data_IF_549036173963
#
_entry.id   IF_549036173963
#
_cell.length_a   1.000
_cell.length_b   1.000
_cell.length_c   1.000
_cell.angle_alpha   90.00
_cell.angle_beta   90.00
_cell.angle_gamma   90.00
#
_symmetry.space_group_name_H-M   'P 1'
#
loop_
_entity.id
_entity.type
_entity.pdbx_description
1 polymer ?
#
# COMPACT_ATOMS: atom_id res chain seq x y z
N UNK A 1 -6.52 15.05 2.96
CA UNK A 1 -4.90 14.95 2.53
C UNK A 1 -4.84 14.89 0.76
N UNK A 2 -4.32 15.79 -0.14
CA UNK A 2 -4.22 16.39 -1.55
C UNK A 2 -3.60 14.59 -1.83
N UNK A 3 -4.38 14.31 -3.18
CA UNK A 3 -3.82 13.55 -4.07
C UNK A 3 -2.96 14.19 -5.11
N UNK A 4 -1.65 14.03 -4.85
CA UNK A 4 -0.60 14.97 -5.95
C UNK A 4 -0.20 13.79 -7.10
N UNK A 5 0.81 14.04 -7.77
CA UNK A 5 1.45 13.29 -8.48
C UNK A 5 2.83 13.72 -9.14
N UNK A 6 4.12 13.29 -8.97
CA UNK A 6 5.21 13.06 -9.04
C UNK A 6 5.36 13.36 -11.30
N UNK A 7 5.94 14.15 -10.98
CA UNK A 7 5.87 14.37 -12.83
C UNK A 7 6.78 13.27 -13.22
N UNK A 8 6.65 12.80 -14.62
CA UNK A 8 7.31 11.79 -15.38
C UNK A 8 8.11 12.21 -16.07
N UNK A 9 9.36 12.60 -15.72
CA UNK A 9 10.97 13.03 -16.37
C UNK A 9 11.70 11.88 -17.17
N UNK A 10 11.98 10.74 -16.47
CA UNK A 10 13.16 10.13 -16.59
C UNK A 10 12.51 8.73 -17.47
N UNK A 11 13.08 8.22 -17.76
CA UNK A 11 13.20 6.82 -18.83
C UNK A 11 12.40 5.59 -17.32
N UNK A 12 13.47 5.74 -16.61
CA UNK A 12 12.93 4.53 -15.41
C UNK A 12 11.26 4.91 -15.23
N UNK A 13 11.52 6.30 -14.86
CA UNK A 13 9.89 6.85 -13.89
C UNK A 13 8.81 6.56 -14.95
N UNK A 14 9.22 6.46 -16.24
CA UNK A 14 7.93 5.97 -17.15
C UNK A 14 7.81 4.93 -17.12
N UNK A 15 8.95 3.85 -17.35
CA UNK A 15 8.40 2.42 -16.97
C UNK A 15 7.53 2.24 -15.62
N UNK A 16 8.42 2.66 -14.33
CA UNK A 16 7.53 2.56 -13.37
C UNK A 16 6.42 2.92 -13.11
N UNK A 17 5.80 4.24 -13.56
CA UNK A 17 4.24 4.71 -13.87
C UNK A 17 3.70 3.48 -14.87
N UNK A 18 4.08 3.16 -16.14
CA UNK A 18 3.22 2.79 -16.84
C UNK A 18 3.13 1.23 -16.40
N UNK A 19 3.85 0.37 -15.37
CA UNK A 19 4.16 -0.67 -14.58
C UNK A 19 3.03 -0.75 -14.15
N UNK A 20 2.91 0.36 -13.04
CA UNK A 20 1.77 0.35 -11.99
C UNK A 20 0.44 0.39 -12.97
N UNK A 21 0.13 1.70 -13.68
CA UNK A 21 -0.81 2.09 -14.87
C UNK A 21 -1.64 0.35 -15.39
N UNK A 22 -0.42 -0.79 -15.68
CA UNK A 22 -0.85 -1.70 -16.51
C UNK A 22 -1.28 -2.71 -15.27
N UNK A 23 -0.70 -2.85 -14.10
CA UNK A 23 -0.93 -3.58 -12.87
C UNK A 23 -2.38 -3.32 -12.11
N UNK A 24 -2.92 -1.72 -11.98
CA UNK A 24 -3.59 -0.91 -11.80
C UNK A 24 -4.79 -2.22 -12.59
N UNK A 25 -4.68 -1.49 -14.24
CA UNK A 25 -5.88 -1.64 -15.16
C UNK A 25 -6.12 -2.71 -14.87
N UNK A 26 -5.23 -3.93 -14.90
CA UNK A 26 -5.36 -5.41 -15.07
C UNK A 26 -5.87 -5.71 -13.64
N UNK A 27 -5.79 -5.51 -12.41
CA UNK A 27 -6.16 -5.55 -11.38
C UNK A 27 -8.07 -5.14 -10.59
N UNK A 28 -8.19 -4.13 -11.48
CA UNK A 28 -9.24 -3.33 -12.03
C UNK A 28 -10.59 -4.06 -12.01
N UNK A 29 -9.97 -4.75 -13.56
CA UNK A 29 -10.99 -5.61 -14.28
C UNK A 29 -10.40 -7.37 -13.86
N UNK A 30 -9.62 -7.79 -13.71
CA UNK A 30 -9.90 -8.93 -12.54
C UNK A 30 -10.50 -8.69 -11.77
N UNK A 31 -10.79 -7.59 -10.51
CA UNK A 31 -11.24 -7.77 -9.41
C UNK A 31 -12.89 -7.24 -9.88
N UNK A 32 -13.58 -7.14 -10.91
CA UNK A 32 -14.49 -6.43 -11.29
C UNK A 32 -14.75 -4.98 -10.55
N UNK A 33 -13.88 -4.29 -10.08
CA UNK A 33 -13.81 -3.04 -9.61
C UNK A 33 -14.73 -2.06 -10.24
N UNK A 34 -15.10 -1.31 -9.64
CA UNK A 34 -16.35 -0.92 -10.71
C UNK A 34 -16.36 0.81 -9.97
N UNK A 35 -15.48 1.14 -9.62
CA UNK A 35 -15.22 2.69 -9.17
C UNK A 35 -15.83 3.38 -7.97
N UNK A 36 -15.69 4.89 -7.46
CA UNK A 36 -16.66 5.15 -6.31
C UNK A 36 -17.99 5.58 -6.71
N UNK A 37 -18.95 5.99 -5.96
CA UNK A 37 -20.37 6.02 -6.56
C UNK A 37 -21.53 5.10 -6.35
N UNK A 38 -21.17 4.18 -5.12
CA UNK A 38 -21.91 3.42 -4.88
C UNK A 38 -22.25 1.80 -5.47
N UNK A 39 -21.57 1.67 -6.24
CA UNK A 39 -21.44 0.19 -7.01
C UNK A 39 -20.35 -0.47 -6.30
N UNK A 40 -19.99 -0.10 -5.46
CA UNK A 40 -19.06 -1.57 -4.74
C UNK A 40 -19.41 -1.34 -3.41
N UNK A 41 -19.81 -3.03 -2.70
CA UNK A 41 -20.39 -3.14 -1.56
C UNK A 41 -19.11 -3.37 -0.39
N UNK A 42 -19.54 -3.06 1.33
CA UNK A 42 -18.43 -3.12 1.26
C UNK A 42 -17.48 -4.29 1.69
N UNK A 43 -17.92 -5.20 1.39
CA UNK A 43 -17.16 -6.38 0.85
C UNK A 43 -16.04 -6.35 -0.24
N UNK A 44 -16.71 -5.97 -1.22
CA UNK A 44 -16.03 -5.66 -2.27
C UNK A 44 -14.68 -4.69 -1.71
N UNK A 45 -15.04 -3.70 -1.31
CA UNK A 45 -14.21 -2.38 -0.83
C UNK A 45 -12.81 -2.98 0.29
N UNK A 46 -13.19 -4.10 1.01
CA UNK A 46 -12.69 -5.05 2.31
C UNK A 46 -11.86 -6.03 1.42
N UNK A 47 -12.43 -6.39 0.42
CA UNK A 47 -11.99 -7.70 -0.38
C UNK A 47 -10.33 -7.17 -0.93
N UNK A 48 -10.54 -5.89 -1.68
CA UNK A 48 -9.58 -4.67 -2.41
C UNK A 48 -8.68 -4.43 -1.55
N UNK A 49 -9.11 -3.76 -0.51
CA UNK A 49 -7.65 -3.31 1.03
C UNK A 49 -7.05 -5.05 0.89
N UNK A 50 -7.93 -5.90 1.38
CA UNK A 50 -7.39 -6.48 1.88
C UNK A 50 -6.12 -7.97 0.88
N UNK A 51 -6.53 -7.64 -0.44
CA UNK A 51 -5.66 -8.15 -1.11
C UNK A 51 -4.29 -7.48 -1.56
N UNK A 52 -4.62 -5.67 -1.83
CA UNK A 52 -3.78 -4.89 -2.24
C UNK A 52 -2.30 -4.87 -0.98
N UNK A 53 -3.24 -4.25 0.10
CA UNK A 53 -2.70 -4.69 1.71
C UNK A 53 -1.57 -5.80 1.56
N UNK A 54 -1.92 -7.05 0.88
CA UNK A 54 -0.87 -8.19 1.40
C UNK A 54 -0.05 -8.09 0.41
N UNK A 55 0.25 -7.80 -0.50
CA UNK A 55 1.25 -7.19 -1.84
C UNK A 55 2.23 -5.68 -1.04
N UNK A 56 1.46 -4.58 -0.57
CA UNK A 56 2.23 -3.29 -0.35
C UNK A 56 3.17 -4.03 0.76
N UNK A 57 3.48 -4.78 1.45
CA UNK A 57 4.09 -5.12 2.47
C UNK A 57 5.22 -5.90 1.84
N UNK A 58 5.10 -5.88 1.09
CA UNK A 58 6.19 -6.62 0.19
C UNK A 58 7.91 -5.79 -0.22
N UNK A 59 7.34 -4.66 -0.77
CA UNK A 59 8.39 -3.77 -1.15
C UNK A 59 9.29 -3.29 -0.09
N UNK A 60 9.02 -2.68 1.02
CA UNK A 60 9.99 -2.08 1.82
C UNK A 60 10.45 -3.20 2.45
N UNK A 61 9.87 -4.43 2.88
CA UNK A 61 10.71 -5.61 3.23
C UNK A 61 11.68 -6.07 2.36
N UNK A 62 11.70 -5.83 0.98
CA UNK A 62 12.86 -6.78 0.15
C UNK A 62 13.83 -5.38 0.01
N UNK A 63 13.18 -4.29 0.21
CA UNK A 63 14.50 -3.23 0.34
C UNK A 63 15.40 -2.97 1.29
N UNK A 64 14.76 -3.30 2.78
CA UNK A 64 14.98 -2.99 3.72
C UNK A 64 15.88 -4.47 3.75
N UNK A 65 15.77 -5.54 3.43
CA UNK A 65 16.40 -6.94 3.56
C UNK A 65 17.98 -6.34 2.36
N UNK A 66 17.82 -5.98 1.49
CA UNK A 66 18.61 -5.73 0.81
C UNK A 66 19.79 -4.87 0.78
N UNK A 67 19.58 -3.97 1.14
CA UNK A 67 20.09 -2.98 1.93
C UNK A 67 20.88 -3.22 3.10
N UNK A 68 20.42 -4.12 4.20
CA UNK A 68 20.74 -4.45 5.77
C UNK A 68 22.00 -5.35 4.98
N UNK A 69 21.95 -6.74 4.17
CA UNK A 69 23.08 -7.28 3.67
C UNK A 69 23.92 -6.83 2.99
N UNK A 70 23.81 -5.34 2.17
CA UNK A 70 24.77 -4.30 1.49
C UNK A 70 25.44 -4.11 3.03
N UNK A 71 24.85 -3.29 3.39
CA UNK A 71 25.32 -2.79 4.76
C UNK A 71 27.00 -3.47 5.63
N UNK A 72 26.09 -4.89 5.61
CA UNK A 72 26.77 -6.34 6.93
C UNK A 72 28.19 -6.50 5.48
N UNK A 73 27.78 -6.79 4.35
CA UNK A 73 28.87 -7.08 3.58
C UNK A 73 30.10 -6.02 3.21
N UNK A 74 29.96 -4.85 3.19
CA UNK A 74 30.31 -3.55 2.83
C UNK A 74 30.89 -2.90 3.93
N UNK A 75 30.73 -3.47 5.46
CA UNK A 75 31.00 -2.99 6.52
C UNK A 75 30.91 -1.44 6.74
N UNK A 76 29.56 -1.01 6.03
CA UNK A 76 28.83 0.51 6.08
C UNK A 76 27.90 0.61 6.91
N UNK A 77 28.12 1.99 7.14
CA UNK A 77 26.57 2.63 7.82
C UNK A 77 25.75 2.72 6.29
N UNK A 78 24.45 2.85 7.08
CA UNK A 78 22.87 2.77 5.92
C UNK A 78 22.44 3.77 6.20
N UNK A 79 22.98 4.75 7.14
CA UNK A 79 22.09 5.75 7.65
C UNK A 79 20.65 6.22 7.88
N UNK A 80 19.49 5.17 7.99
CA UNK A 80 18.25 5.16 8.28
C UNK A 80 17.65 4.38 7.39
N UNK A 81 18.05 4.31 6.14
CA UNK A 81 17.00 3.35 4.67
C UNK A 81 16.37 2.33 5.21
N UNK A 82 17.27 1.68 6.10
CA UNK A 82 16.48 0.38 6.76
C UNK A 82 15.36 0.19 7.68
N UNK A 83 15.36 0.95 8.40
CA UNK A 83 14.37 1.17 9.69
C UNK A 83 13.40 1.49 8.70
N UNK A 84 13.64 2.32 8.01
CA UNK A 84 11.88 3.05 7.56
C UNK A 84 11.55 2.01 6.84
N UNK A 85 12.35 1.51 5.72
CA UNK A 85 11.65 0.52 4.60
C UNK A 85 11.41 -0.84 5.49
N UNK A 86 11.58 -0.90 6.58
CA UNK A 86 10.97 -1.92 7.16
C UNK A 86 10.25 -1.66 8.36
N UNK A 87 9.70 -0.21 8.90
CA UNK A 87 8.48 -0.30 9.06
C UNK A 87 7.92 0.63 8.22
N UNK A 88 8.02 0.55 7.08
CA UNK A 88 7.10 0.64 6.15
C UNK A 88 6.28 -0.66 5.68
N UNK A 89 6.94 -1.74 5.37
CA UNK A 89 6.31 -2.54 5.19
C UNK A 89 5.95 -3.34 6.69
N UNK A 90 6.34 -3.32 8.13
CA UNK A 90 5.15 -3.01 9.26
C UNK A 90 4.00 -2.75 8.94
N UNK A 91 4.29 -1.20 8.94
CA UNK A 91 2.69 -0.31 8.72
C UNK A 91 1.37 -0.75 7.60
N UNK A 92 1.96 -1.46 6.24
CA UNK A 92 1.40 -2.05 5.73
C UNK A 92 0.81 -3.52 5.86
N UNK A 93 1.37 -4.42 6.53
CA UNK A 93 1.58 -5.81 7.64
C UNK A 93 0.16 -4.82 8.17
N UNK A 94 0.64 -4.11 8.66
CA UNK A 94 -0.83 -3.40 9.77
C UNK A 94 -1.41 -3.16 9.48
N UNK A 95 -1.84 -2.59 8.05
CA UNK A 95 -3.20 -2.62 7.30
C UNK A 95 -3.83 -3.55 6.91
N UNK A 96 -3.26 -4.74 6.33
CA UNK A 96 -3.54 -6.00 5.73
C UNK A 96 -4.37 -6.41 7.60
N UNK A 97 -3.87 -6.35 8.56
CA UNK A 97 -4.27 -7.09 10.14
C UNK A 97 -5.55 -6.25 10.63
N UNK A 98 -5.58 -5.04 10.02
CA UNK A 98 -6.73 -4.20 10.66
C UNK A 98 -7.67 -4.69 9.58
N UNK A 99 -7.72 -4.79 8.30
CA UNK A 99 -8.78 -5.26 7.82
C UNK A 99 -9.58 -6.84 7.74
N UNK A 100 -8.79 -7.48 8.13
CA UNK A 100 -8.61 -8.63 8.63
C UNK A 100 -9.37 -8.65 9.83
N UNK A 101 -9.53 -8.00 10.81
CA UNK A 101 -10.76 -8.12 11.61
C UNK A 101 -11.34 -7.57 11.42
N UNK A 102 -11.91 -7.01 10.09
CA UNK A 102 -13.48 -6.61 10.09
C UNK A 102 -13.85 -7.67 9.17
N UNK A 103 -12.67 -8.11 8.62
CA UNK A 103 -13.28 -9.41 7.64
C UNK A 103 -12.32 -10.56 6.82
N UNK A 104 -12.81 -11.58 7.13
CA UNK A 104 -11.71 -12.54 7.45
C UNK A 104 -11.85 -13.13 5.99
N UNK A 105 -10.53 -13.53 5.25
CA UNK A 105 -10.45 -14.06 3.44
C UNK A 105 -10.67 -15.68 3.41
N UNK A 106 -11.41 -15.83 2.84
CA UNK A 106 -11.64 -17.43 2.41
C UNK A 106 -10.30 -18.35 2.02
N UNK A 107 -10.38 -19.59 1.70
CA UNK A 107 -9.03 -20.46 1.42
C UNK A 107 -8.67 -19.90 -0.56
N UNK A 108 -9.77 -20.29 -1.22
CA UNK A 108 -9.60 -19.27 -2.68
C UNK A 108 -8.73 -18.26 -2.21
N UNK A 109 -9.45 -17.09 -2.13
CA UNK A 109 -8.69 -15.91 -1.90
C UNK A 109 -7.39 -15.85 -1.10
N UNK A 110 -6.96 -16.56 -0.10
CA UNK A 110 -5.58 -17.11 0.58
C UNK A 110 -4.59 -17.29 -0.25
N UNK A 111 -5.20 -18.23 -1.17
CA UNK A 111 -4.26 -19.03 -2.77
C UNK A 111 -3.63 -18.17 -3.72
N UNK A 112 -4.64 -17.00 -3.68
CA UNK A 112 -4.19 -16.18 -4.97
C UNK A 112 -3.00 -15.10 -4.19
N UNK A 113 -3.46 -14.49 -2.90
CA UNK A 113 -2.44 -13.96 -2.29
C UNK A 113 -1.16 -14.74 -2.39
N UNK A 114 -1.29 -15.86 -2.01
CA UNK A 114 0.15 -16.96 -1.80
C UNK A 114 0.50 -16.97 -3.73
N UNK A 115 -0.22 -16.76 -4.76
CA UNK A 115 0.58 -17.00 -5.86
C UNK A 115 0.68 -15.83 -6.24
N UNK A 116 -0.29 -14.28 -6.01
CA UNK A 116 0.12 -13.02 -6.30
C UNK A 116 1.83 -12.36 -5.50
N UNK A 117 1.55 -13.04 -4.15
CA UNK A 117 3.26 -12.84 -3.38
C UNK A 117 4.61 -13.43 -4.49
N UNK A 118 3.94 -14.92 -4.85
CA UNK A 118 4.87 -15.54 -5.09
C UNK A 118 5.33 -15.08 -6.73
N UNK A 119 4.70 -14.51 -7.25
CA UNK A 119 5.20 -13.07 -8.12
C UNK A 119 5.85 -12.17 -8.55
N UNK A 120 4.77 -11.19 -7.70
CA UNK A 120 5.56 -10.04 -6.62
C UNK A 120 6.66 -9.92 -6.31
N UNK A 121 7.13 -10.67 -5.33
CA UNK A 121 8.13 -11.04 -4.37
C UNK A 121 9.45 -11.14 -5.43
N UNK A 122 9.15 -12.16 -6.52
CA UNK A 122 10.07 -12.63 -7.20
C UNK A 122 10.80 -11.41 -8.29
N UNK A 123 9.97 -10.41 -8.75
CA UNK A 123 10.09 -10.03 -9.68
C UNK A 123 10.65 -8.35 -8.99
N UNK A 124 9.87 -8.21 -8.02
CA UNK A 124 10.46 -6.52 -7.41
C UNK A 124 11.75 -7.00 -7.01
N UNK A 125 12.00 -8.03 -6.25
CA UNK A 125 13.63 -8.43 -5.71
C UNK A 125 14.74 -8.51 -6.93
N UNK A 126 14.26 -9.08 -7.83
CA UNK A 126 15.41 -9.26 -9.04
C UNK A 126 15.53 -7.72 -9.93
N UNK A 127 14.45 -7.11 -10.17
CA UNK A 127 14.26 -5.63 -10.11
C UNK A 127 15.27 -4.38 -9.28
N UNK A 128 15.44 -5.28 -7.91
CA UNK A 128 15.90 -3.91 -6.60
C UNK A 128 17.28 -4.40 -6.87
N UNK A 129 17.56 -5.47 -7.48
CA UNK A 129 19.16 -5.99 -7.40
C UNK A 129 19.33 -5.18 -8.58
N UNK A 130 18.91 -4.54 -9.76
CA UNK A 130 19.08 -4.31 -11.02
C UNK A 130 19.06 -2.56 -11.00
N UNK A 131 18.08 -2.00 -10.29
CA UNK A 131 17.63 -0.43 -10.16
C UNK A 131 17.03 -0.24 -9.03
N UNK A 132 17.31 -0.12 -7.81
CA UNK A 132 16.74 0.40 -6.48
C UNK A 132 15.62 1.73 -7.00
N UNK A 133 16.63 2.46 -7.91
CA UNK A 133 15.68 3.91 -8.12
C UNK A 133 14.29 3.82 -8.37
N UNK A 134 14.56 2.66 -9.83
CA UNK A 134 13.11 2.51 -10.22
C UNK A 134 11.99 1.79 -9.58
N UNK A 135 12.67 0.70 -8.63
CA UNK A 135 11.55 0.08 -7.54
C UNK A 135 11.08 1.12 -6.69
N UNK A 136 11.73 2.09 -6.25
CA UNK A 136 11.55 3.27 -4.72
C UNK A 136 10.48 4.31 -5.73
N UNK A 137 10.78 4.53 -7.21
CA UNK A 137 9.78 5.29 -7.90
C UNK A 137 8.24 4.19 -8.23
N UNK A 138 8.55 3.15 -8.60
CA UNK A 138 7.74 2.51 -8.50
C UNK A 138 6.39 2.37 -7.23
N UNK A 139 6.79 2.23 -6.10
CA UNK A 139 6.16 2.35 -4.92
C UNK A 139 5.67 3.82 -4.97
N UNK A 140 6.47 4.39 -5.18
CA UNK A 140 5.81 6.27 -5.23
C UNK A 140 4.68 6.22 -5.81
N UNK A 141 4.52 5.86 -6.89
CA UNK A 141 3.45 5.85 -8.09
C UNK A 141 2.38 4.94 -7.36
N UNK A 142 2.34 3.64 -6.79
CA UNK A 142 1.74 2.39 -6.20
C UNK A 142 0.97 3.52 -5.00
N UNK A 143 1.80 4.22 -4.11
CA UNK A 143 1.10 4.89 -3.22
C UNK A 143 0.20 5.77 -3.41
N UNK A 144 0.68 6.73 -4.49
CA UNK A 144 -0.26 7.71 -5.35
C UNK A 144 -1.77 7.12 -5.90
N UNK A 145 -1.59 6.02 -6.13
CA UNK A 145 -3.07 4.79 -6.81
C UNK A 145 -3.39 4.62 -4.76
N UNK A 146 -2.68 4.26 -4.32
CA UNK A 146 -3.38 3.88 -2.86
C UNK A 146 -4.17 5.05 -2.18
N UNK A 147 -3.51 6.56 -2.49
CA UNK A 147 -4.04 7.49 -1.98
C UNK A 147 -5.50 7.92 -2.35
N UNK A 148 -5.74 7.83 -3.63
CA UNK A 148 -6.03 7.61 -4.72
C UNK A 148 -7.46 6.68 -4.30
N UNK A 149 -7.20 5.64 -3.64
CA UNK A 149 -8.05 4.63 -3.58
C UNK A 149 -8.97 4.81 -2.58
N UNK A 150 -8.41 5.29 -0.87
CA UNK A 150 -8.67 5.68 -0.03
C UNK A 150 -9.48 7.17 -0.10
N UNK A 151 -9.37 7.34 -0.86
CA UNK A 151 -10.05 8.83 -1.28
C UNK A 151 -11.23 8.38 -1.37
N UNK A 152 -11.60 7.57 -2.37
CA UNK A 152 -12.56 7.25 -3.31
C UNK A 152 -13.21 6.74 -2.07
N UNK A 153 -12.73 6.07 -1.52
CA UNK A 153 -13.76 4.90 -0.38
C UNK A 153 -14.10 6.14 0.54
N UNK A 154 -13.58 6.96 0.98
CA UNK A 154 -13.84 7.65 2.09
C UNK A 154 -14.85 8.67 1.34
N UNK A 155 -15.16 8.94 0.15
CA UNK A 155 -16.18 9.81 -0.83
C UNK A 155 -17.47 9.16 -0.79
N UNK A 156 -17.63 7.26 -0.80
CA UNK A 156 -18.55 6.54 -1.02
C UNK A 156 -18.70 6.43 0.81
N UNK A 157 -18.06 6.60 2.23
CA UNK A 157 -18.63 6.26 3.06
C UNK A 157 -19.10 7.89 3.35
N UNK A 158 -18.72 8.68 2.89
CA UNK A 158 -19.52 10.43 2.87
C UNK A 158 -20.56 10.60 2.35
N UNK A 159 -20.43 10.12 1.25
CA UNK A 159 -22.09 10.31 0.33
C UNK A 159 -22.84 8.95 0.62
N UNK A 160 -23.47 8.55 1.92
CA UNK A 160 -23.96 7.37 2.47
C UNK A 160 -23.75 6.03 1.40
N UNK A 161 -23.22 5.99 0.67
CA UNK A 161 -22.85 4.34 0.23
C UNK A 161 -22.33 3.34 0.92
N UNK A 162 -21.97 3.52 2.26
CA UNK A 162 -21.14 3.07 3.12
C UNK A 162 -21.79 3.54 4.73
N UNK A 163 -22.28 3.76 4.73
CA UNK A 163 -22.83 4.50 6.39
C UNK A 163 -22.87 3.77 7.30
N UNK A 164 -22.90 2.12 7.26
CA UNK A 164 -22.73 1.02 8.04
C UNK A 164 -20.99 1.62 9.39
N UNK A 165 -20.24 2.50 8.07
CA UNK A 165 -19.03 1.89 8.23
C UNK A 165 -18.48 3.93 9.36
N UNK A 166 -19.59 4.37 9.23
CA UNK A 166 -19.30 5.91 10.32
C UNK A 166 -19.94 5.50 11.26
N UNK A 167 -21.14 4.37 11.45
CA UNK A 167 -21.76 3.94 12.73
C UNK A 167 -20.33 2.91 13.57
N UNK A 168 -19.84 1.99 12.54
CA UNK A 168 -18.97 1.00 13.26
C UNK A 168 -17.91 1.71 13.72
N UNK A 169 -17.77 1.03 15.02
CA UNK A 169 -16.55 1.11 15.48
C UNK A 169 -15.21 0.78 14.93
N UNK A 170 -14.17 1.09 15.21
CA UNK A 170 -12.68 0.55 14.56
C UNK A 170 -12.34 -0.59 15.16
N UNK A 171 -11.83 -1.44 14.91
CA UNK A 171 -10.92 -2.72 15.48
C UNK A 171 -9.87 -2.27 16.28
N UNK A 172 -10.37 -3.11 17.76
CA UNK A 172 -9.31 -2.58 19.00
C UNK A 172 -7.66 -2.55 18.38
N UNK A 173 -7.25 -3.86 16.95
CA UNK A 173 -6.23 -3.40 16.57
C UNK A 173 -5.41 -2.06 16.12
N UNK A 174 -6.67 -1.65 15.13
CA UNK A 174 -6.68 -0.13 14.38
C UNK A 174 -6.32 0.82 15.67
N UNK A 175 -7.56 0.92 16.86
CA UNK A 175 -7.39 2.21 18.04
C UNK A 175 -6.22 1.80 18.05
N UNK A 176 -5.55 0.57 18.59
CA UNK A 176 -4.41 0.75 19.79
C UNK A 176 -3.13 1.10 18.56
N UNK A 177 -3.14 1.09 17.77
CA UNK A 177 -1.90 0.79 16.45
C UNK A 177 -1.80 2.55 16.19
N UNK A 178 -3.01 3.76 15.91
CA UNK A 178 -3.44 4.70 15.93
C UNK A 178 -3.68 5.59 16.86
N UNK A 179 -3.69 4.84 17.97
CA UNK A 179 -4.26 5.66 18.92
C UNK A 179 -5.51 6.36 19.23
N UNK A 180 -6.58 5.81 18.48
CA UNK A 180 -7.80 6.40 18.63
C UNK A 180 -8.47 6.78 19.66
N UNK A 181 -9.41 7.35 19.47
CA UNK A 181 -10.92 7.15 20.49
C UNK A 181 -11.37 6.21 20.84
N UNK A 182 -11.67 5.13 21.56
CA UNK A 182 -12.67 4.64 21.63
C UNK A 182 -14.17 4.63 21.06
N UNK A 183 -14.75 5.75 20.71
CA UNK A 183 -15.94 5.71 19.48
C UNK A 183 -15.65 6.00 18.39
N UNK A 184 -13.91 6.10 17.98
CA UNK A 184 -13.36 6.02 16.93
C UNK A 184 -14.59 5.26 15.59
N UNK A 185 -14.51 5.65 14.50
CA UNK A 185 -15.33 5.14 13.62
C UNK A 185 -14.11 4.07 12.59
N UNK A 186 -14.45 3.35 11.98
CA UNK A 186 -14.41 2.80 10.61
C UNK A 186 -13.76 3.67 9.69
N UNK A 187 -14.35 4.63 9.11
CA UNK A 187 -14.35 5.65 8.81
C UNK A 187 -12.69 6.99 9.25
N UNK A 188 -12.63 6.80 10.66
CA UNK A 188 -11.71 7.34 11.18
C UNK A 188 -10.01 7.13 10.88
N UNK A 189 -10.74 5.69 11.38
CA UNK A 189 -9.63 4.36 10.25
C UNK A 189 -8.85 4.89 9.22
N UNK A 190 -9.70 4.66 8.29
CA UNK A 190 -9.55 4.98 7.06
C UNK A 190 -8.75 5.92 6.49
N UNK A 191 -8.92 6.96 7.35
CA UNK A 191 -8.62 8.42 7.42
C UNK A 191 -6.83 8.29 7.99
N UNK A 192 -6.80 7.41 8.98
CA UNK A 192 -5.43 6.85 9.59
C UNK A 192 -4.37 6.04 8.12
N UNK A 193 -5.06 4.92 7.85
CA UNK A 193 -4.96 4.31 6.49
C UNK A 193 -4.31 5.30 5.53
N UNK A 194 -5.11 6.13 5.02
CA UNK A 194 -5.02 7.04 3.90
C UNK A 194 -3.57 7.84 3.83
N UNK A 195 -3.12 8.35 5.28
CA UNK A 195 -2.26 9.12 6.07
C UNK A 195 -0.98 8.51 5.83
N UNK A 196 -1.06 7.15 6.16
CA UNK A 196 0.84 6.79 5.59
C UNK A 196 0.44 6.12 5.04
N UNK A 197 -0.52 5.76 3.78
CA UNK A 197 0.10 5.86 2.11
C UNK A 197 0.37 7.18 1.41
N UNK A 198 0.09 8.29 2.02
CA UNK A 198 0.69 9.29 1.61
C UNK A 198 2.14 9.73 1.73
N UNK A 199 2.70 9.41 2.92
CA UNK A 199 3.73 9.20 3.64
C UNK A 199 4.50 8.30 2.95
N UNK A 200 4.19 7.06 2.73
CA UNK A 200 4.61 6.43 1.86
C UNK A 200 5.48 6.32 0.21
N UNK A 201 3.86 7.61 0.17
CA UNK A 201 4.50 7.81 -1.66
C UNK A 201 5.48 8.90 -1.14
N UNK A 202 5.49 9.84 -0.18
CA UNK A 202 6.46 11.00 -0.17
C UNK A 202 8.40 10.23 -0.20
N UNK A 203 8.07 9.86 0.88
CA UNK A 203 9.21 8.60 1.51
C UNK A 203 9.98 8.29 0.10
N UNK A 204 9.00 7.40 -0.92
CA UNK A 204 9.56 6.25 -1.60
C UNK A 204 9.75 7.45 -3.63
N UNK A 205 9.07 8.35 -3.42
CA UNK A 205 9.98 9.25 -4.33
C UNK A 205 10.67 10.13 -3.82
N UNK A 206 10.81 10.31 -2.56
CA UNK A 206 11.87 10.96 -1.85
C UNK A 206 13.20 10.24 -2.32
N UNK A 207 13.50 8.78 -1.75
CA UNK A 207 14.24 7.61 -1.83
C UNK A 207 15.07 7.53 -3.54
N UNK A 208 14.08 7.13 -4.66
CA UNK A 208 14.21 7.61 -5.86
C UNK A 208 15.21 8.98 -6.04
N UNK A 209 14.50 10.03 -5.64
CA UNK A 209 15.47 11.03 -6.04
C UNK A 209 17.19 11.13 -5.44
N UNK A 210 16.99 10.44 -4.46
CA UNK A 210 18.75 10.16 -3.92
C UNK A 210 19.40 9.12 -4.71
N UNK A 211 20.73 9.28 -4.09
CA UNK A 211 21.82 8.27 -4.47
C UNK A 211 22.10 6.70 -3.71
N UNK A 212 21.52 6.18 -4.84
CA UNK A 212 21.69 4.66 -4.12
C UNK A 212 22.60 3.48 -4.21
#
# INVERSE_FOLDING_TARGET
MEQTHHPIVKMHERVAYLTVKALRTGFDVISGYRGPGGAMTETDWLNRCVFLESVAGVPGMVGGMLRHLRSLRLLTRDYGWIHTLLEEAENERMHLLIFMNIKQPGYSFRALVVGAQGVFFNGFFLTYLVSPKMCHRFVGYLEEEAVKTYSCLLQDIEDGHLDAWKERKAPLIAQTYYKLPEDASVYDMVKCVRADEANHRDVNHAFANLDQ
#
